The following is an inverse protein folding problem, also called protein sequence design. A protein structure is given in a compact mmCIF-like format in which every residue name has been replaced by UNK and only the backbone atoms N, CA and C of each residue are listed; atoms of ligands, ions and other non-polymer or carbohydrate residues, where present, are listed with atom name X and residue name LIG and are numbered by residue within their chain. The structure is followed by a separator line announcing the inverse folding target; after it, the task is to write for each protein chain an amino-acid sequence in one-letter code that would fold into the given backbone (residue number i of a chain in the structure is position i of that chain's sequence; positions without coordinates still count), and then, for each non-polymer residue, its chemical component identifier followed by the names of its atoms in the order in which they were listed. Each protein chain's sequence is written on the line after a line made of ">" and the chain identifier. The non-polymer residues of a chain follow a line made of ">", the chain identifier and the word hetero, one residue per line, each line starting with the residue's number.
data_IF_271204342289
#
_entry.id   IF_271204342289
#
_cell.length_a   1.000
_cell.length_b   1.000
_cell.length_c   1.000
_cell.angle_alpha   90.00
_cell.angle_beta   90.00
_cell.angle_gamma   90.00
#
_symmetry.space_group_name_H-M   'P 1'
#
loop_
_entity.id
_entity.type
_entity.pdbx_description
1 polymer ?
#
# COMPACT_ATOMS: atom_id res chain seq x y z
N UNK A 1 -2.19 -27.69 0.57
CA UNK A 1 -2.08 -25.74 0.67
C UNK A 1 -3.13 -25.27 0.16
N UNK A 2 -4.43 -25.23 1.42
CA UNK A 2 -5.17 -24.43 1.66
C UNK A 2 -5.20 -23.17 1.11
N UNK A 3 -5.87 -22.83 -0.17
CA UNK A 3 -6.14 -21.66 -0.72
C UNK A 3 -7.68 -21.29 0.31
N UNK A 4 -6.65 -20.27 1.41
CA UNK A 4 -8.03 -19.22 1.81
C UNK A 4 -9.04 -18.80 0.63
N UNK A 5 -10.06 -19.20 0.44
CA UNK A 5 -10.68 -18.74 -0.39
C UNK A 5 -11.89 -17.70 -0.05
N UNK A 6 -11.62 -16.03 -0.97
CA UNK A 6 -12.02 -15.04 -0.44
C UNK A 6 -11.62 -14.07 0.83
N UNK A 7 -10.04 -13.62 0.67
CA UNK A 7 -9.78 -12.60 1.67
C UNK A 7 -10.48 -11.09 0.78
N UNK A 8 -10.89 -10.37 1.65
CA UNK A 8 -11.22 -9.51 1.34
C UNK A 8 -10.15 -8.03 2.02
N UNK A 9 -9.78 -7.04 1.26
CA UNK A 9 -9.23 -6.14 1.71
C UNK A 9 -9.68 -4.75 1.85
N UNK A 10 -9.62 -3.70 2.93
CA UNK A 10 -10.66 -2.25 3.20
C UNK A 10 -8.81 -1.41 2.80
N UNK A 11 -9.09 -0.80 1.82
CA UNK A 11 -7.80 -0.06 0.90
C UNK A 11 -8.23 1.53 1.25
N UNK A 12 -7.10 2.76 1.86
CA UNK A 12 -7.66 4.14 1.33
C UNK A 12 -6.20 4.40 0.89
N UNK A 13 -5.94 5.44 0.21
CA UNK A 13 -4.71 6.00 0.34
C UNK A 13 -5.20 7.11 -0.01
N UNK A 14 -3.62 8.32 0.30
CA UNK A 14 -3.61 9.91 0.45
C UNK A 14 -1.64 10.15 -0.09
N UNK A 15 -1.60 11.22 -0.37
CA UNK A 15 -0.73 11.73 -1.18
C UNK A 15 -0.24 12.42 0.72
N UNK A 16 1.39 12.69 0.74
CA UNK A 16 2.21 13.57 1.58
C UNK A 16 3.47 13.99 1.06
N UNK A 17 3.57 15.49 1.01
CA UNK A 17 5.04 16.02 0.88
C UNK A 17 5.73 15.63 1.63
N UNK A 18 6.97 15.17 0.73
CA UNK A 18 8.24 14.93 1.47
C UNK A 18 8.93 15.47 2.34
N UNK A 19 8.58 17.09 2.33
CA UNK A 19 9.19 17.94 4.26
C UNK A 19 7.94 17.61 4.65
N UNK A 20 7.07 16.92 5.20
CA UNK A 20 6.37 16.28 6.10
C UNK A 20 6.16 15.15 6.49
N UNK A 21 7.05 13.95 5.38
CA UNK A 21 7.25 12.56 6.00
C UNK A 21 7.88 12.51 7.41
N UNK A 22 8.33 13.31 7.62
CA UNK A 22 9.44 13.24 9.32
C UNK A 22 8.18 13.23 10.21
N UNK A 23 7.41 14.12 10.37
CA UNK A 23 6.09 14.74 10.57
C UNK A 23 5.29 13.31 11.36
N UNK A 24 5.02 13.15 9.90
CA UNK A 24 4.02 11.63 10.05
C UNK A 24 4.88 10.47 10.40
N UNK A 25 5.20 10.51 10.49
CA UNK A 25 6.45 8.97 10.60
C UNK A 25 6.54 8.96 12.72
N UNK A 26 6.63 10.19 12.92
CA UNK A 26 6.90 10.57 14.44
C UNK A 26 5.32 10.32 14.84
N UNK A 27 4.05 10.79 14.10
CA UNK A 27 2.73 10.75 14.58
C UNK A 27 2.60 9.16 14.57
N UNK A 28 2.35 8.34 13.56
CA UNK A 28 2.26 6.98 13.23
C UNK A 28 3.09 6.40 14.49
N UNK A 29 4.16 6.79 14.94
CA UNK A 29 5.09 5.97 16.09
C UNK A 29 4.43 6.00 16.98
N UNK A 30 3.84 6.83 17.44
CA UNK A 30 2.93 7.28 18.56
C UNK A 30 1.78 6.89 18.53
N UNK A 31 0.81 6.72 16.99
CA UNK A 31 0.02 6.35 17.07
C UNK A 31 -0.01 4.63 17.27
N UNK A 32 0.92 3.86 16.83
CA UNK A 32 0.97 2.43 15.91
C UNK A 32 1.97 2.04 17.16
N UNK A 33 2.47 2.68 17.81
CA UNK A 33 3.40 1.88 19.07
C UNK A 33 4.14 0.64 19.24
N UNK A 34 4.22 0.40 17.61
CA UNK A 34 5.15 -0.61 17.16
C UNK A 34 6.62 -0.55 16.25
N UNK A 35 7.37 -0.81 16.30
CA UNK A 35 8.76 -0.39 15.30
C UNK A 35 8.61 -0.06 13.62
N UNK A 36 9.17 0.52 13.60
CA UNK A 36 8.82 1.17 12.18
C UNK A 36 9.85 -0.13 10.79
N UNK A 37 8.79 -0.52 10.02
CA UNK A 37 9.48 -1.72 9.15
C UNK A 37 10.03 -0.69 7.89
N UNK A 38 11.44 -1.17 7.47
CA UNK A 38 11.54 -1.05 6.58
C UNK A 38 10.76 -1.17 4.55
N UNK A 39 10.20 -0.80 3.69
CA UNK A 39 10.02 -1.06 2.72
C UNK A 39 10.93 -0.68 1.56
N UNK A 40 10.97 -2.19 0.50
CA UNK A 40 11.95 -2.16 -0.74
C UNK A 40 11.21 -3.11 -1.45
N UNK A 41 9.80 -2.82 -2.24
CA UNK A 41 9.26 -3.96 -3.17
C UNK A 41 9.58 -3.36 -4.24
N UNK A 42 10.20 -4.70 -5.22
CA UNK A 42 10.16 -4.40 -6.29
C UNK A 42 8.81 -5.37 -7.01
N UNK A 43 8.19 -4.52 -7.61
CA UNK A 43 6.06 -4.64 -8.09
C UNK A 43 6.58 -4.69 -9.47
N UNK A 44 6.38 -6.17 -10.24
CA UNK A 44 6.27 -6.04 -10.85
C UNK A 44 4.35 -6.92 -12.07
N UNK A 45 3.69 -6.04 -12.66
CA UNK A 45 2.63 -5.94 -13.37
C UNK A 45 2.60 -6.80 -14.34
N UNK A 46 1.79 -7.28 -14.34
CA UNK A 46 1.84 -8.98 -15.79
C UNK A 46 0.30 -8.77 -16.18
N UNK A 47 0.09 -8.61 -17.20
CA UNK A 47 -1.14 -8.79 -17.95
C UNK A 47 -1.22 -10.34 -18.40
N UNK A 48 -2.42 -10.50 -18.84
CA UNK A 48 -2.44 -11.78 -19.47
C UNK A 48 -2.76 -11.53 -20.97
N UNK A 49 -1.96 -12.43 -21.82
CA UNK A 49 -1.67 -11.96 -23.17
C UNK A 49 -3.82 -12.88 -23.77
N UNK A 50 -3.61 -12.44 -24.93
CA UNK A 50 -5.27 -12.93 -25.89
C UNK A 50 -5.35 -14.22 -25.61
N UNK A 51 -4.50 -14.94 -25.56
CA UNK A 51 -4.76 -16.98 -25.46
C UNK A 51 -5.40 -17.03 -24.09
N UNK A 52 -5.34 -16.49 -23.48
CA UNK A 52 -6.08 -16.92 -21.63
C UNK A 52 -7.14 -16.60 -21.51
N UNK A 53 -8.08 -16.20 -22.36
CA UNK A 53 -9.63 -15.79 -22.28
C UNK A 53 -9.82 -14.66 -22.50
N UNK A 54 -10.99 -14.39 -22.74
CA UNK A 54 -11.92 -13.02 -23.50
C UNK A 54 -11.55 -11.98 -22.24
N UNK A 55 -11.53 -12.29 -21.16
CA UNK A 55 -10.91 -10.91 -20.34
C UNK A 55 -9.91 -10.71 -19.46
N UNK A 56 -9.29 -9.60 -19.88
CA UNK A 56 -7.87 -9.31 -19.24
C UNK A 56 -8.08 -9.65 -17.72
N UNK A 57 -6.96 -10.03 -17.37
CA UNK A 57 -6.75 -10.06 -16.16
C UNK A 57 -4.88 -9.77 -16.05
N UNK A 58 -5.17 -9.05 -14.71
CA UNK A 58 -3.65 -8.43 -13.86
C UNK A 58 -3.44 -9.39 -12.53
N UNK A 59 -2.17 -9.51 -12.91
CA UNK A 59 -1.49 -10.01 -11.84
C UNK A 59 -0.30 -9.09 -11.52
N UNK A 60 0.20 -9.48 -9.68
CA UNK A 60 1.33 -8.74 -9.60
C UNK A 60 2.85 -9.40 -8.55
N UNK A 61 3.38 -9.52 -9.33
CA UNK A 61 4.71 -10.25 -8.46
C UNK A 61 5.14 -9.09 -7.67
N UNK A 62 5.43 -9.24 -6.41
CA UNK A 62 6.37 -8.57 -5.36
C UNK A 62 7.30 -9.51 -5.00
N UNK A 63 8.43 -8.72 -5.19
CA UNK A 63 9.55 -9.33 -4.70
C UNK A 63 10.51 -8.26 -3.63
N UNK A 64 10.60 -8.79 -1.83
CA UNK A 64 10.78 -7.80 -1.30
C UNK A 64 12.29 -7.87 -1.56
N UNK A 65 13.09 -6.92 -1.00
CA UNK A 65 14.08 -6.76 -1.35
C UNK A 65 14.85 -6.04 0.04
N UNK A 66 14.16 -6.01 1.10
CA UNK A 66 14.74 -5.92 2.49
C UNK A 66 15.72 -7.22 3.08
N UNK A 67 15.51 -8.23 3.00
CA UNK A 67 16.14 -9.32 3.93
C UNK A 67 17.36 -9.74 2.46
N UNK A 68 17.92 -10.34 3.27
CA UNK A 68 19.09 -10.77 2.41
C UNK A 68 19.26 -11.73 1.37
N UNK A 69 17.98 -12.16 1.65
CA UNK A 69 17.25 -13.39 1.07
C UNK A 69 15.82 -12.64 0.36
N UNK A 70 15.86 -12.44 -1.03
CA UNK A 70 14.55 -12.25 -1.62
C UNK A 70 13.47 -12.94 -1.37
N UNK A 71 12.14 -12.55 -0.97
CA UNK A 71 10.74 -12.92 -0.84
C UNK A 71 9.85 -12.78 -2.04
N UNK A 72 8.95 -13.74 -2.62
CA UNK A 72 8.84 -13.68 -3.21
C UNK A 72 6.93 -14.10 -3.64
N UNK A 73 5.88 -12.75 -3.12
CA UNK A 73 4.20 -13.31 -3.17
C UNK A 73 3.95 -12.50 -4.69
N UNK A 74 2.91 -13.52 -4.97
CA UNK A 74 1.55 -13.45 -5.83
C UNK A 74 0.41 -12.66 -5.33
N UNK A 75 0.10 -11.68 -6.05
CA UNK A 75 -0.94 -11.05 -5.57
C UNK A 75 -2.07 -10.59 -6.95
N UNK A 76 -3.19 -11.10 -6.57
CA UNK A 76 -4.05 -10.76 -7.81
C UNK A 76 -5.33 -9.70 -7.03
N UNK A 77 -5.93 -8.71 -7.25
CA UNK A 77 -6.89 -8.16 -6.76
C UNK A 77 -7.76 -7.83 -7.81
N UNK A 78 -8.83 -8.28 -7.47
CA UNK A 78 -10.04 -8.17 -7.98
C UNK A 78 -10.75 -6.96 -7.92
N UNK A 79 -12.19 -7.05 -8.39
CA UNK A 79 -13.13 -6.48 -8.40
C UNK A 79 -13.65 -5.32 -6.68
N UNK A 80 -13.06 -4.12 -6.79
CA UNK A 80 -14.03 -3.65 -5.51
C UNK A 80 -15.28 -3.94 -5.28
N UNK A 81 -16.07 -4.52 -3.85
CA UNK A 81 -17.49 -4.27 -3.62
C UNK A 81 -18.19 -2.87 -4.51
N UNK A 82 -19.16 -3.44 -4.98
CA UNK A 82 -20.46 -2.03 -5.82
C UNK A 82 -21.90 -1.70 -5.35
N UNK A 83 -21.84 -0.74 -5.48
CA UNK A 83 -23.81 -0.54 -4.90
C UNK A 83 -23.58 0.48 -4.09
N UNK A 84 -24.82 0.70 -3.79
CA UNK A 84 -25.30 1.92 -2.91
C UNK A 84 -24.99 1.93 -1.22
N UNK A 85 -24.49 0.30 -1.01
CA UNK A 85 -24.12 0.53 0.36
C UNK A 85 -22.56 0.61 0.24
N UNK A 86 -21.22 0.20 -0.73
CA UNK A 86 -20.47 0.63 -1.25
C UNK A 86 -19.89 1.92 -1.60
N UNK A 87 -20.64 2.75 -1.92
CA UNK A 87 -20.67 3.81 -1.98
C UNK A 87 -20.22 5.00 -0.58
N UNK A 88 -21.22 4.48 0.03
CA UNK A 88 -21.23 5.17 1.48
C UNK A 88 -20.15 4.87 2.31
N UNK A 89 -19.55 3.43 1.91
CA UNK A 89 -18.06 3.56 2.35
C UNK A 89 -17.31 4.48 2.17
N UNK A 90 -16.45 5.22 3.41
CA UNK A 90 -15.61 6.17 3.40
C UNK A 90 -14.18 5.37 2.94
N UNK A 91 -13.46 4.27 2.74
CA UNK A 91 -12.67 3.16 2.81
C UNK A 91 -13.26 2.22 1.36
N UNK A 92 -12.04 1.69 0.62
CA UNK A 92 -12.66 0.69 -0.68
C UNK A 92 -12.70 -0.91 -0.30
N UNK A 93 -13.66 -1.66 0.09
CA UNK A 93 -13.20 -2.66 0.09
C UNK A 93 -13.30 -3.61 -1.13
N UNK A 94 -12.57 -4.62 -1.22
CA UNK A 94 -12.26 -5.46 -2.48
C UNK A 94 -11.61 -6.54 -2.47
N UNK A 95 -11.73 -7.85 -2.97
CA UNK A 95 -11.34 -9.20 -3.26
C UNK A 95 -9.84 -8.89 -3.12
N UNK A 96 -9.18 -9.83 -2.49
CA UNK A 96 -7.49 -10.17 -2.97
C UNK A 96 -7.16 -11.67 -2.47
N UNK A 97 -6.28 -12.26 -3.72
CA UNK A 97 -6.00 -13.39 -3.03
C UNK A 97 -4.39 -13.14 -3.59
N UNK A 98 -3.60 -13.79 -2.43
CA UNK A 98 -1.88 -13.60 -2.25
C UNK A 98 -1.56 -15.28 -2.08
N UNK A 99 -0.36 -15.90 -2.33
CA UNK A 99 0.43 -16.80 -2.23
C UNK A 99 1.64 -16.16 -1.76
N UNK A 100 2.84 -16.74 -1.38
CA UNK A 100 4.14 -17.12 -1.24
C UNK A 100 4.52 -17.97 -2.33
N UNK A 101 5.60 -17.36 -2.74
CA UNK A 101 5.82 -17.92 -4.66
C UNK A 101 7.36 -18.13 -4.76
N UNK A 102 8.03 -19.41 -5.10
CA UNK A 102 9.32 -18.94 -5.66
C UNK A 102 9.88 -17.79 -6.47
N UNK A 103 11.55 -17.98 -6.56
CA UNK A 103 11.53 -16.60 -7.42
C UNK A 103 11.70 -17.30 -8.98
N UNK A 104 11.33 -18.51 -9.50
CA UNK A 104 10.96 -18.58 -10.71
C UNK A 104 9.35 -18.25 -11.72
N UNK A 105 9.22 -17.47 -10.09
CA UNK A 105 7.41 -16.68 -10.20
C UNK A 105 7.03 -16.44 -12.14
N UNK A 106 7.97 -15.64 -12.45
CA UNK A 106 7.88 -14.67 -13.53
C UNK A 106 8.15 -15.73 -14.79
N UNK A 107 8.98 -16.49 -14.59
CA UNK A 107 8.71 -17.58 -15.73
C UNK A 107 7.58 -18.80 -15.68
N UNK A 108 7.20 -18.61 -14.79
CA UNK A 108 5.73 -19.51 -14.65
C UNK A 108 4.75 -18.86 -15.21
N UNK A 109 4.59 -17.51 -14.51
CA UNK A 109 3.64 -16.37 -15.59
C UNK A 109 3.54 -16.81 -16.94
N UNK A 110 4.84 -16.27 -17.43
CA UNK A 110 5.58 -16.18 -18.59
C UNK A 110 4.88 -17.41 -19.62
N UNK A 111 5.30 -18.89 -18.91
CA UNK A 111 4.58 -20.01 -19.82
C UNK A 111 3.41 -20.07 -19.60
N UNK A 112 2.57 -19.58 -18.79
CA UNK A 112 1.02 -19.40 -18.97
C UNK A 112 0.54 -18.33 -19.92
N UNK A 113 1.13 -17.51 -20.35
CA UNK A 113 1.11 -16.59 -21.13
C UNK A 113 0.56 -15.21 -20.67
N UNK A 114 0.86 -15.02 -19.39
CA UNK A 114 1.25 -13.63 -18.99
C UNK A 114 2.43 -12.62 -19.85
N UNK A 115 2.17 -11.43 -19.71
CA UNK A 115 3.29 -10.27 -19.91
C UNK A 115 3.80 -9.58 -19.58
N UNK A 116 4.64 -8.62 -19.10
CA UNK A 116 4.98 -7.84 -18.58
C UNK A 116 4.48 -6.56 -18.59
N UNK A 117 3.48 -5.88 -18.28
CA UNK A 117 3.40 -4.27 -19.09
C UNK A 117 4.05 -3.21 -18.32
N UNK A 118 4.26 -3.37 -16.61
CA UNK A 118 5.06 -2.81 -16.24
C UNK A 118 5.80 -3.25 -14.96
N UNK A 119 7.04 -2.16 -14.62
CA UNK A 119 7.49 -2.64 -13.25
C UNK A 119 7.42 -1.31 -12.08
N UNK A 120 7.79 -1.68 -11.03
CA UNK A 120 8.01 -0.42 -10.03
C UNK A 120 8.79 -0.85 -9.29
N UNK A 121 9.33 0.37 -8.62
CA UNK A 121 10.16 -0.08 -7.16
C UNK A 121 9.88 0.53 -6.26
N UNK A 122 9.02 0.04 -4.93
CA UNK A 122 8.17 0.94 -3.95
C UNK A 122 9.46 1.15 -2.86
N UNK A 123 9.99 2.56 -2.29
CA UNK A 123 10.96 2.84 -1.20
C UNK A 123 10.25 3.22 -0.37
N UNK A 124 10.35 3.05 1.38
CA UNK A 124 9.76 3.71 1.95
C UNK A 124 9.99 2.65 3.47
N UNK A 125 8.67 3.16 4.17
CA UNK A 125 8.61 2.34 5.30
C UNK A 125 7.05 2.26 5.54
N UNK A 126 6.87 1.15 7.26
CA UNK A 126 5.77 0.32 6.99
C UNK A 126 5.22 0.63 8.51
N UNK A 127 4.40 0.78 9.35
CA UNK A 127 3.50 0.16 10.38
C UNK A 127 3.07 -1.07 10.04
N UNK A 128 2.97 -1.90 11.07
CA UNK A 128 2.07 -3.33 11.47
C UNK A 128 1.48 -3.37 12.36
N UNK A 129 0.25 -2.97 12.93
CA UNK A 129 0.02 -3.17 13.93
C UNK A 129 -1.58 -3.77 14.35
N UNK A 130 -2.22 -3.95 15.53
CA UNK A 130 -3.22 -4.09 15.54
C UNK A 130 -4.10 -3.08 16.40
N UNK A 131 -5.46 -2.72 15.66
CA UNK A 131 -6.30 -1.85 16.50
C UNK A 131 -7.62 -2.23 16.12
N UNK A 132 -8.50 -2.49 16.35
CA UNK A 132 -10.00 -3.23 16.54
C UNK A 132 -9.57 -4.43 15.54
N UNK A 133 -9.08 -3.87 13.96
CA UNK A 133 -8.74 -4.91 13.48
C UNK A 133 -6.38 -4.86 12.85
N UNK A 134 -5.72 -5.85 11.87
CA UNK A 134 -4.45 -5.35 11.38
C UNK A 134 -4.91 -4.87 10.98
N UNK A 135 -4.41 -3.54 11.03
CA UNK A 135 -3.57 -2.10 9.92
C UNK A 135 -2.13 -2.43 10.03
N UNK A 136 -2.14 -1.96 8.21
CA UNK A 136 -0.89 -1.89 7.64
C UNK A 136 -0.84 -0.31 7.45
N UNK A 137 -0.44 0.43 7.80
CA UNK A 137 0.20 1.67 7.17
C UNK A 137 1.52 1.68 6.24
N UNK A 138 1.60 2.51 5.23
CA UNK A 138 2.67 2.24 4.23
C UNK A 138 2.91 4.22 3.73
N UNK A 139 4.29 4.16 3.51
CA UNK A 139 4.78 5.82 3.34
C UNK A 139 5.88 5.30 2.61
N UNK A 140 5.41 5.22 0.99
CA UNK A 140 6.25 5.33 -0.26
C UNK A 140 6.51 6.28 -1.08
N UNK A 141 7.95 6.23 -2.15
CA UNK A 141 8.04 6.76 -3.13
C UNK A 141 7.97 5.86 -4.03
N UNK A 142 7.23 5.70 -5.18
CA UNK A 142 7.37 5.21 -6.58
C UNK A 142 8.87 5.70 -7.63
N UNK A 143 9.62 4.36 -7.54
CA UNK A 143 10.24 4.98 -8.82
C UNK A 143 10.29 3.68 -10.15
N UNK A 144 10.81 4.14 -11.30
CA UNK A 144 11.24 3.62 -12.29
C UNK A 144 12.11 3.01 -12.65
N UNK A 145 12.66 1.98 -12.85
CA UNK A 145 13.98 1.08 -13.59
C UNK A 145 14.62 1.67 -14.91
N UNK A 146 15.50 2.50 -15.51
CA UNK A 146 16.19 2.81 -16.91
C UNK A 146 15.99 1.87 -17.44
N UNK A 147 16.61 0.87 -16.84
CA UNK A 147 16.95 -0.56 -17.47
C UNK A 147 15.93 -1.69 -16.66
N UNK A 148 15.76 -2.18 -17.67
CA UNK A 148 14.97 -3.60 -16.81
C UNK A 148 15.27 -4.07 -15.68
N UNK A 149 14.43 -4.33 -15.04
CA UNK A 149 14.88 -5.32 -13.42
C UNK A 149 16.00 -4.37 -12.47
N UNK A 150 16.77 -3.20 -13.46
CA UNK A 150 17.70 -2.44 -12.85
C UNK A 150 17.33 -1.89 -11.23
N UNK A 151 17.12 -2.60 -10.38
CA UNK A 151 16.33 -2.13 -9.21
C UNK A 151 17.82 -1.15 -8.34
N UNK A 152 19.05 -0.87 -8.58
CA UNK A 152 19.68 -0.21 -8.65
C UNK A 152 20.25 0.69 -9.06
N UNK A 153 19.32 1.05 -10.24
CA UNK A 153 18.79 2.50 -10.97
C UNK A 153 18.10 3.23 -10.74
N UNK A 154 17.28 2.75 -9.98
CA UNK A 154 15.69 3.31 -10.10
C UNK A 154 15.79 4.45 -9.99
N UNK A 155 15.15 5.16 -10.51
CA UNK A 155 14.87 6.86 -10.23
C UNK A 155 13.25 7.06 -9.68
N UNK A 156 13.09 7.79 -9.14
CA UNK A 156 11.60 8.47 -8.80
C UNK A 156 11.01 9.49 -10.06
N UNK A 157 9.93 9.17 -9.85
CA UNK A 157 8.50 8.90 -10.65
C UNK A 157 7.85 10.27 -9.96
N UNK A 158 7.41 10.29 -8.82
CA UNK A 158 7.33 11.27 -8.37
C UNK A 158 7.86 12.32 -6.99
N UNK A 159 9.00 13.36 -7.23
CA UNK A 159 9.78 13.69 -6.72
C UNK A 159 8.96 14.56 -5.91
N UNK A 160 9.18 14.37 -4.24
CA UNK A 160 8.94 15.49 -3.41
C UNK A 160 7.25 14.67 -3.17
N UNK A 161 6.92 13.64 -3.52
CA UNK A 161 5.79 13.02 -3.02
C UNK A 161 5.66 11.94 -2.53
N UNK A 162 4.74 11.06 -1.36
CA UNK A 162 5.27 9.99 -1.28
C UNK A 162 3.44 9.50 -1.02
N UNK A 163 3.06 8.19 -1.20
CA UNK A 163 1.89 8.10 -1.16
C UNK A 163 2.01 7.06 -0.03
N UNK A 164 0.70 7.48 0.52
CA UNK A 164 0.39 6.76 2.36
C UNK A 164 -0.74 6.06 1.59
N UNK A 165 -0.47 4.27 1.94
CA UNK A 165 -1.34 3.59 1.70
C UNK A 165 -1.97 3.21 3.02
N UNK A 166 -3.26 2.30 3.61
CA UNK A 166 -3.48 1.85 4.53
C UNK A 166 -4.37 0.59 4.27
N UNK A 167 -3.96 -0.40 4.83
CA UNK A 167 -4.79 -1.39 4.32
C UNK A 167 -5.04 -2.49 5.44
N UNK A 168 -5.74 -2.94 4.99
CA UNK A 168 -6.28 -3.88 6.46
C UNK A 168 -7.38 -5.28 5.52
N UNK A 169 -7.21 -6.52 5.95
CA UNK A 169 -7.40 -7.75 6.06
C UNK A 169 -8.63 -7.75 6.43
N UNK A 170 -9.82 -8.20 5.61
CA UNK A 170 -11.08 -8.32 6.15
C UNK A 170 -11.69 -9.68 5.42
N UNK A 171 -12.98 -10.08 5.73
CA UNK A 171 -13.60 -11.40 4.99
C UNK A 171 -14.91 -10.72 5.39
N UNK A 172 -15.68 -11.35 3.82
CA UNK A 172 -17.06 -10.51 3.99
C UNK A 172 -18.22 -11.19 5.19
N UNK A 173 -17.87 -11.19 6.32
CA UNK A 173 -18.67 -11.51 7.47
C UNK A 173 -18.36 -10.11 8.50
N UNK A 174 -17.08 -9.72 8.61
CA UNK A 174 -16.14 -8.52 9.23
C UNK A 174 -16.19 -7.14 8.63
N UNK A 175 -16.19 -7.09 7.32
CA UNK A 175 -15.65 -5.86 6.58
C UNK A 175 -15.93 -4.29 7.28
N UNK A 176 -17.67 -4.58 7.70
CA UNK A 176 -17.91 -3.15 8.15
C UNK A 176 -17.28 -3.17 9.45
N UNK A 177 -16.62 -3.79 10.14
CA UNK A 177 -15.73 -3.73 11.30
C UNK A 177 -14.81 -3.33 10.96
N UNK A 178 -13.96 -3.33 10.29
CA UNK A 178 -12.48 -3.57 9.65
C UNK A 178 -13.17 -2.02 9.00
N UNK A 179 -14.01 -1.65 8.28
CA UNK A 179 -14.04 -0.16 7.60
C UNK A 179 -13.75 1.09 8.95
N UNK A 180 -14.75 0.78 10.06
CA UNK A 180 -15.03 1.43 10.97
C UNK A 180 -14.01 1.66 11.82
N UNK A 181 -13.07 0.55 12.15
CA UNK A 181 -11.74 0.64 12.54
C UNK A 181 -10.56 1.32 11.97
N UNK A 182 -10.51 1.58 10.34
CA UNK A 182 -9.90 1.87 9.15
C UNK A 182 -10.19 3.63 9.49
N UNK A 183 -11.16 3.84 9.44
CA UNK A 183 -11.96 5.00 9.22
C UNK A 183 -11.32 5.87 10.23
N UNK A 184 -11.96 5.30 11.72
CA UNK A 184 -11.49 5.89 13.24
C UNK A 184 -10.03 6.51 12.90
N UNK A 185 -9.09 5.18 12.48
CA UNK A 185 -7.49 5.67 13.05
C UNK A 185 -7.39 7.11 11.39
N UNK A 186 -8.02 6.99 10.64
CA UNK A 186 -7.92 7.97 9.37
C UNK A 186 -8.24 9.64 10.18
N UNK A 187 -8.93 9.69 11.07
CA UNK A 187 -8.89 11.02 11.55
C UNK A 187 -8.65 11.20 12.57
N UNK A 188 -7.11 10.34 12.84
CA UNK A 188 -6.37 10.78 13.22
C UNK A 188 -5.50 11.63 12.73
N UNK A 189 -4.70 10.64 10.91
CA UNK A 189 -3.97 11.56 10.62
C UNK A 189 -4.43 12.80 9.27
N UNK A 190 -5.59 13.04 9.57
CA UNK A 190 -6.21 13.94 8.61
C UNK A 190 -5.60 15.24 8.99
N UNK A 191 -4.86 15.95 9.99
CA UNK A 191 -4.56 17.23 10.05
C UNK A 191 -3.35 17.59 9.21
N UNK A 192 -2.60 15.76 8.64
CA UNK A 192 -1.74 16.13 7.84
C UNK A 192 -1.46 15.57 6.39
N UNK A 193 -2.82 14.57 6.54
CA UNK A 193 -3.23 13.91 4.64
C UNK A 193 -4.39 13.59 4.86
N UNK A 194 -4.82 13.77 3.59
CA UNK A 194 -6.12 13.30 3.23
C UNK A 194 -6.06 11.72 2.53
N UNK A 195 -7.34 10.91 3.42
CA UNK A 195 -6.92 9.67 2.76
C UNK A 195 -8.81 9.74 2.33
N UNK A 196 -8.41 8.74 0.84
CA UNK A 196 -9.53 8.55 0.39
C UNK A 196 -9.48 6.89 -0.32
N UNK A 197 -10.54 6.66 -1.08
CA UNK A 197 -10.46 5.13 -1.84
C UNK A 197 -9.50 5.60 -2.77
N UNK A 198 -8.65 4.51 -3.23
CA UNK A 198 -8.31 4.64 -4.21
C UNK A 198 -8.42 4.81 -5.54
N UNK A 199 -8.08 5.84 -6.14
CA UNK A 199 -8.49 6.36 -7.22
C UNK A 199 -9.33 7.60 -7.42
N UNK A 200 -9.83 8.15 -6.26
CA UNK A 200 -10.29 8.86 -6.02
C UNK A 200 -9.07 10.10 -5.68
N UNK A 201 -9.35 11.37 -6.67
CA UNK A 201 -8.22 12.40 -6.85
C UNK A 201 -8.28 13.40 -5.40
N UNK A 202 -6.96 13.28 -4.57
CA UNK A 202 -7.44 14.12 -3.48
C UNK A 202 -5.85 14.81 -3.00
N UNK A 203 -5.89 16.17 -3.22
CA UNK A 203 -4.79 17.28 -3.15
C UNK A 203 -3.99 16.97 -1.91
N UNK A 204 -3.26 17.74 -1.97
CA UNK A 204 -2.35 18.14 -0.43
C UNK A 204 -3.58 18.39 0.54
N UNK A 205 -3.39 18.76 2.01
CA UNK A 205 -4.19 19.51 2.82
C UNK A 205 -3.35 20.87 3.20
N UNK A 206 -4.23 22.19 3.45
CA UNK A 206 -3.18 22.98 3.70
C UNK A 206 -3.04 23.21 5.10
N UNK A 207 -3.77 22.46 6.27
CA UNK A 207 -3.13 22.47 7.37
C UNK A 207 -1.69 21.62 7.91
N UNK A 208 -1.68 20.80 6.89
CA UNK A 208 -0.45 20.13 7.08
C UNK A 208 1.28 20.26 7.33
N UNK A 209 1.12 21.79 6.74
CA UNK A 209 2.41 22.59 7.31
C UNK A 209 2.55 22.83 8.89
N UNK A 210 1.23 23.34 9.01
CA UNK A 210 0.90 23.67 10.54
C UNK A 210 0.97 22.60 11.45
N UNK A 211 0.48 21.57 10.91
CA UNK A 211 0.45 20.56 12.19
C UNK A 211 1.43 19.74 12.42
N UNK A 212 2.64 19.77 10.96
CA UNK A 212 3.91 19.58 10.79
C UNK A 212 4.73 19.68 11.88
N UNK A 213 4.32 21.28 11.76
CA UNK A 213 5.32 22.28 12.45
C UNK A 213 5.23 21.87 14.04
N UNK A 214 3.83 21.98 14.31
CA UNK A 214 3.93 21.15 15.95
C UNK A 214 3.74 20.25 16.60
N UNK A 215 4.00 18.91 15.49
CA UNK A 215 4.38 17.40 16.04
C UNK A 215 6.26 17.78 15.92
N UNK A 216 6.94 18.84 15.38
CA UNK A 216 8.11 18.93 14.84
C UNK A 216 8.95 19.75 16.17
N UNK A 217 7.83 20.49 17.09
CA UNK A 217 8.28 21.01 18.15
C UNK A 217 7.92 20.95 19.06
N UNK A 218 7.01 19.55 19.62
CA UNK A 218 7.17 18.94 20.87
C UNK A 218 7.72 17.78 20.79
N UNK A 219 8.52 17.02 19.71
CA UNK A 219 9.26 16.41 19.74
C UNK A 219 10.36 16.42 20.40
N UNK A 220 11.08 17.82 19.64
CA UNK A 220 12.05 18.67 20.52
C UNK A 220 12.35 18.71 21.51
N UNK A 221 11.14 19.29 22.02
CA UNK A 221 11.05 20.04 23.55
C UNK A 221 10.78 17.84 24.91
N UNK A 222 10.28 17.19 24.21
CA UNK A 222 10.56 15.58 25.11
C UNK A 222 12.09 15.13 25.05
N UNK A 223 13.31 15.88 24.56
CA UNK A 223 14.54 15.29 25.03
C UNK A 223 15.38 16.45 25.51
N UNK A 224 15.00 16.67 26.35
CA UNK A 224 15.32 17.98 27.20
C UNK A 224 15.46 17.35 28.43
#
# INVERSE_FOLDING_TARGET
>A
MALEILQMECVVQGIIETQHVDALEILLQGLCGVPKEQVRIHELCLKSGPNLGVVPSEVRLLCDLVPSMPSWTVRHVGGSLRGPGAEQLSVLVRSVVESKVSSNVLRFFYGLGYKLDHEILKVGFAFNFHRGSQIAVSVTSAHKMPKLHATEDAVPITPNIHLVEITSPATAENYNEVVASVTSFCEYLAPLLHLSKPGASTGTVPSAAAAAAALMSNSVNRLL
#
